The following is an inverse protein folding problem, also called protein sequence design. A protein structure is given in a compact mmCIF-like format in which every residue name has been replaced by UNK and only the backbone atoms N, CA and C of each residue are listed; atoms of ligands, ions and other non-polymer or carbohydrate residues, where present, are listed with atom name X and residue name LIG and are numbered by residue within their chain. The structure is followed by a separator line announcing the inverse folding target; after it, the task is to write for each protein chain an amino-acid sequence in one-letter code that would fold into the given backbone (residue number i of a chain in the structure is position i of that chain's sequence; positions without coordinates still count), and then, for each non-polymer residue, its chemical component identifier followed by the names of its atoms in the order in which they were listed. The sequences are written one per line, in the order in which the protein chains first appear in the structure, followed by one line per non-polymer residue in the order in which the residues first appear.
data_IF_059282218409
#
_entry.id   IF_059282218409
#
_cell.length_a   1.000
_cell.length_b   1.000
_cell.length_c   1.000
_cell.angle_alpha   90.00
_cell.angle_beta   90.00
_cell.angle_gamma   90.00
#
_symmetry.space_group_name_H-M   'P 1'
#
loop_
_entity.id
_entity.type
_entity.pdbx_description
1 polymer ?
#
# COMPACT_ATOMS: atom_id res chain seq x y z
N UNK A 1 -25.54 -34.31 11.97
CA UNK A 1 -25.85 -33.73 10.91
C UNK A 1 -25.25 -32.42 10.77
N UNK A 2 -24.24 -31.64 10.13
CA UNK A 2 -23.67 -30.67 9.95
C UNK A 2 -24.73 -29.78 9.01
N UNK A 3 -24.36 -28.29 9.41
CA UNK A 3 -25.24 -26.75 8.78
C UNK A 3 -23.52 -26.38 9.02
N UNK A 4 -22.80 -26.41 8.12
CA UNK A 4 -22.35 -25.14 7.55
C UNK A 4 -22.55 -23.69 7.53
N UNK A 5 -23.03 -22.84 8.10
CA UNK A 5 -23.07 -21.48 7.94
C UNK A 5 -21.73 -20.81 6.93
N UNK A 6 -21.75 -21.23 6.05
CA UNK A 6 -20.87 -20.13 5.02
C UNK A 6 -21.61 -18.76 4.79
N UNK A 7 -21.61 -18.27 5.78
CA UNK A 7 -21.17 -16.52 6.02
C UNK A 7 -20.62 -16.09 4.63
N UNK A 8 -21.53 -15.69 3.54
CA UNK A 8 -21.26 -14.83 2.35
C UNK A 8 -20.25 -13.39 2.91
N UNK A 9 -18.94 -13.64 2.54
CA UNK A 9 -18.54 -12.86 3.07
C UNK A 9 -18.80 -11.60 2.22
N UNK A 10 -18.96 -9.91 2.23
CA UNK A 10 -19.00 -9.13 1.55
C UNK A 10 -18.01 -8.70 0.66
N UNK A 11 -17.58 -8.99 -0.47
CA UNK A 11 -16.51 -8.81 -0.65
C UNK A 11 -15.55 -7.11 -0.73
N UNK A 12 -15.17 -6.77 -0.08
CA UNK A 12 -14.54 -5.30 0.43
C UNK A 12 -14.38 -4.42 -0.62
N UNK A 13 -13.27 -5.02 -1.43
CA UNK A 13 -12.78 -4.27 -2.54
C UNK A 13 -12.35 -5.67 -3.76
N UNK A 14 -13.21 -5.33 -4.90
CA UNK A 14 -12.58 -6.19 -5.74
C UNK A 14 -11.76 -5.79 -6.89
N UNK A 15 -10.13 -5.89 -7.36
CA UNK A 15 -9.00 -5.58 -7.86
C UNK A 15 -9.51 -5.49 -9.30
N UNK A 16 -9.45 -5.03 -10.18
CA UNK A 16 -9.26 -5.31 -11.49
C UNK A 16 -8.07 -6.31 -11.90
N UNK A 17 -7.50 -6.78 -11.35
CA UNK A 17 -6.58 -7.21 -11.68
C UNK A 17 -6.75 -9.24 -11.31
N UNK A 18 -7.81 -9.00 -10.68
CA UNK A 18 -8.74 -10.33 -10.19
C UNK A 18 -8.83 -11.90 -11.04
N UNK A 19 -8.38 -12.94 -10.62
CA UNK A 19 -7.79 -13.44 -9.23
C UNK A 19 -6.62 -13.43 -8.57
N UNK A 20 -6.59 -13.07 -7.38
CA UNK A 20 -5.29 -13.06 -6.66
C UNK A 20 -5.34 -13.53 -5.38
N UNK A 21 -3.77 -13.47 -4.75
CA UNK A 21 -3.85 -14.11 -3.74
C UNK A 21 -4.34 -15.70 -2.94
N UNK A 22 -5.65 -16.03 -2.22
CA UNK A 22 -5.95 -16.91 -1.69
C UNK A 22 -6.58 -17.91 -2.90
N UNK A 23 -7.58 -16.79 -3.95
CA UNK A 23 -8.14 -17.26 -4.91
C UNK A 23 -7.70 -18.46 -5.86
N UNK A 24 -6.34 -16.97 -6.06
CA UNK A 24 -5.62 -17.98 -7.41
C UNK A 24 -5.05 -18.98 -7.06
N UNK A 25 -4.54 -19.21 -5.88
CA UNK A 25 -3.93 -20.28 -5.45
C UNK A 25 -4.90 -21.38 -5.26
N UNK A 26 -5.65 -21.38 -5.06
CA UNK A 26 -7.07 -22.13 -5.16
C UNK A 26 -7.53 -22.67 -6.14
N UNK A 27 -7.26 -21.59 -7.50
CA UNK A 27 -7.48 -21.76 -8.89
C UNK A 27 -6.40 -22.37 -9.68
N UNK A 28 -5.30 -22.20 -9.18
CA UNK A 28 -4.34 -23.49 -9.46
C UNK A 28 -4.07 -24.74 -8.93
N UNK A 29 -4.78 -25.11 -7.86
CA UNK A 29 -4.83 -26.02 -7.40
C UNK A 29 -5.89 -26.86 -8.11
N UNK A 30 -7.18 -26.13 -8.67
CA UNK A 30 -8.14 -26.58 -9.24
C UNK A 30 -8.28 -27.18 -10.72
N UNK A 31 -6.84 -26.62 -11.20
CA UNK A 31 -6.51 -26.03 -12.48
C UNK A 31 -5.01 -26.02 -12.64
N UNK A 32 -4.61 -27.31 -13.33
CA UNK A 32 -2.74 -27.40 -12.82
C UNK A 32 -2.26 -25.97 -13.79
N UNK A 33 -2.89 -25.97 -15.08
CA UNK A 33 -3.03 -25.05 -15.84
C UNK A 33 -2.49 -23.28 -15.59
N UNK A 34 -3.38 -23.44 -14.66
CA UNK A 34 -2.93 -22.04 -14.14
C UNK A 34 -1.72 -21.93 -13.24
N UNK A 35 -0.58 -20.95 -13.36
CA UNK A 35 0.91 -21.04 -12.78
C UNK A 35 0.55 -19.74 -11.75
N UNK A 36 0.39 -20.08 -10.64
CA UNK A 36 0.45 -19.15 -9.59
C UNK A 36 1.39 -17.52 -9.57
N UNK A 37 1.58 -16.36 -10.21
CA UNK A 37 2.60 -15.75 -10.19
C UNK A 37 2.17 -14.51 -8.74
N UNK A 38 3.91 -14.29 -8.12
CA UNK A 38 3.64 -12.94 -7.60
C UNK A 38 3.10 -11.71 -8.47
N UNK A 39 2.07 -11.39 -7.82
CA UNK A 39 0.97 -10.15 -8.15
C UNK A 39 1.54 -8.82 -7.79
N UNK A 40 1.96 -8.75 -6.43
CA UNK A 40 2.27 -7.76 -5.41
C UNK A 40 2.63 -6.40 -5.69
N UNK A 41 3.34 -6.10 -6.70
CA UNK A 41 3.95 -5.33 -7.44
C UNK A 41 2.62 -4.50 -8.63
N UNK A 42 2.11 -5.40 -8.91
CA UNK A 42 1.01 -5.22 -9.97
C UNK A 42 -0.69 -4.34 -9.22
N UNK A 43 -0.45 -5.42 -7.83
CA UNK A 43 -1.42 -4.90 -6.77
C UNK A 43 -0.93 -3.59 -6.19
N UNK A 44 0.07 -3.29 -5.76
CA UNK A 44 0.87 -2.03 -5.32
C UNK A 44 1.25 -0.66 -6.36
N UNK A 45 1.02 -0.65 -7.52
CA UNK A 45 0.96 -0.13 -8.63
C UNK A 45 0.08 1.02 -8.78
N UNK A 46 0.25 2.15 -8.73
CA UNK A 46 0.01 3.25 -8.74
C UNK A 46 -0.26 4.39 -10.14
N UNK A 47 0.51 3.48 -10.95
CA UNK A 47 0.55 4.03 -12.18
C UNK A 47 -0.96 5.37 -12.72
N UNK A 48 -0.65 6.62 -12.87
CA UNK A 48 -1.67 7.43 -12.97
C UNK A 48 -3.03 7.53 -11.75
N UNK A 49 -2.34 7.33 -10.53
CA UNK A 49 -2.69 7.75 -9.82
C UNK A 49 -2.50 8.77 -9.14
N UNK A 50 -3.61 9.46 -8.40
CA UNK A 50 -2.68 10.89 -7.36
C UNK A 50 -3.49 10.48 -5.69
N UNK A 51 -2.40 10.79 -5.19
CA UNK A 51 -2.31 10.00 -3.88
C UNK A 51 -2.37 11.89 -2.98
N UNK A 52 -2.71 11.87 -2.29
CA UNK A 52 -2.64 12.83 -0.73
C UNK A 52 -2.26 12.13 0.59
N UNK A 53 -1.58 12.69 1.34
CA UNK A 53 -0.59 12.39 2.64
C UNK A 53 -1.20 13.37 3.24
N UNK A 54 -1.60 13.21 4.73
CA UNK A 54 -1.64 13.77 5.61
C UNK A 54 -0.16 13.77 6.84
N UNK A 55 0.57 14.44 7.42
CA UNK A 55 1.62 14.25 7.65
C UNK A 55 2.90 14.07 7.11
N UNK A 56 3.00 14.23 5.47
CA UNK A 56 4.19 14.39 4.92
C UNK A 56 5.28 14.91 5.05
N UNK A 57 5.28 15.51 5.95
CA UNK A 57 6.56 16.90 5.90
C UNK A 57 7.98 15.57 6.57
N UNK A 58 7.39 14.46 7.64
CA UNK A 58 8.32 14.02 8.35
C UNK A 58 8.26 12.64 8.42
N UNK A 59 9.13 11.99 9.18
CA UNK A 59 8.62 10.43 9.65
C UNK A 59 7.89 9.64 8.53
N UNK A 60 7.08 8.43 9.13
CA UNK A 60 5.93 7.62 8.40
C UNK A 60 5.35 7.99 6.97
N UNK A 61 5.17 9.79 7.17
CA UNK A 61 4.66 10.17 6.37
C UNK A 61 5.38 10.34 5.01
N UNK A 62 6.60 10.84 5.38
CA UNK A 62 7.46 11.08 4.34
C UNK A 62 7.85 10.09 3.63
N UNK A 63 8.18 9.02 4.30
CA UNK A 63 8.70 7.72 3.27
C UNK A 63 7.65 7.22 3.08
N UNK A 64 6.33 7.57 3.10
CA UNK A 64 4.74 6.94 2.01
C UNK A 64 4.71 7.78 1.08
N UNK A 65 4.91 9.25 1.29
CA UNK A 65 5.08 9.89 -0.07
C UNK A 65 6.17 9.87 -0.92
N UNK A 66 7.27 9.61 -0.23
CA UNK A 66 8.52 8.81 -1.69
C UNK A 66 7.71 7.63 -1.89
N UNK A 67 7.58 6.42 -1.29
CA UNK A 67 6.91 5.11 -1.78
C UNK A 67 5.94 4.98 -2.51
N UNK A 68 5.01 6.15 -2.34
CA UNK A 68 3.78 6.02 -3.32
C UNK A 68 4.23 6.69 -4.43
N UNK A 69 5.47 7.40 -4.62
CA UNK A 69 5.89 8.16 -6.10
C UNK A 69 6.50 7.10 -6.93
N UNK A 70 7.46 6.27 -6.12
CA UNK A 70 8.23 5.31 -6.73
C UNK A 70 6.86 4.36 -7.07
N UNK A 71 6.05 3.98 -6.68
CA UNK A 71 4.72 2.81 -7.11
C UNK A 71 4.31 3.66 -7.86
N UNK A 72 4.97 4.66 -8.65
CA UNK A 72 3.94 5.25 -9.89
C UNK A 72 2.95 5.73 -10.05
N UNK A 73 2.98 6.70 -8.56
CA UNK A 73 1.35 7.53 -8.64
C UNK A 73 1.76 8.87 -9.63
N UNK A 74 1.31 9.43 -10.15
CA UNK A 74 1.25 10.73 -10.94
C UNK A 74 1.06 11.97 -10.45
N UNK A 75 0.61 12.02 -9.31
CA UNK A 75 0.82 13.14 -8.42
C UNK A 75 0.85 12.80 -7.09
N UNK A 76 1.80 13.52 -6.03
CA UNK A 76 1.20 12.99 -4.73
C UNK A 76 1.95 14.52 -3.80
N UNK A 77 0.46 14.49 -3.15
CA UNK A 77 -0.04 16.08 -2.51
C UNK A 77 0.62 15.81 -0.75
N UNK A 78 1.69 16.29 -0.14
CA UNK A 78 1.68 16.41 1.51
C UNK A 78 0.91 17.20 1.71
N UNK A 79 -0.01 17.08 2.77
CA UNK A 79 -0.33 18.13 4.05
C UNK A 79 0.13 17.82 5.24
N UNK A 80 0.63 19.06 5.16
CA UNK A 80 0.95 19.33 7.00
C UNK A 80 0.91 20.43 7.52
N UNK A 81 0.97 20.21 8.78
CA UNK A 81 1.20 21.71 10.11
C UNK A 81 2.34 22.51 9.86
N UNK A 82 3.56 22.35 9.19
CA UNK A 82 4.68 23.18 8.64
C UNK A 82 4.19 23.51 7.75
N UNK A 83 4.46 25.16 7.25
CA UNK A 83 4.08 25.74 5.69
C UNK A 83 5.58 25.21 4.84
N UNK A 84 6.74 25.05 5.29
CA UNK A 84 7.49 24.97 4.87
C UNK A 84 8.29 23.45 5.06
N UNK A 85 8.71 22.67 4.05
CA UNK A 85 9.47 21.27 4.20
C UNK A 85 10.74 20.89 5.33
N UNK A 86 10.87 19.75 6.10
CA UNK A 86 11.96 19.66 6.72
C UNK A 86 12.81 18.96 5.85
N UNK A 87 13.83 18.92 6.64
CA UNK A 87 14.95 18.36 5.93
C UNK A 87 14.80 16.71 5.42
N UNK A 88 14.71 16.36 4.00
CA UNK A 88 14.47 15.04 3.42
C UNK A 88 15.48 14.30 3.96
N UNK A 89 15.18 13.04 4.93
CA UNK A 89 15.24 11.60 5.31
C UNK A 89 16.24 11.06 3.78
N UNK A 90 17.45 11.51 3.32
CA UNK A 90 17.97 10.79 2.28
C UNK A 90 18.86 9.41 3.12
N UNK A 91 18.11 8.54 3.73
CA UNK A 91 18.65 7.00 3.71
C UNK A 91 17.37 6.09 4.20
N UNK A 92 18.06 5.02 4.18
CA UNK A 92 17.68 3.30 4.64
C UNK A 92 17.13 3.62 5.90
N UNK A 93 15.92 2.91 6.25
CA UNK A 93 15.22 3.04 7.38
C UNK A 93 15.96 2.26 8.79
N UNK A 94 16.96 1.64 8.79
CA UNK A 94 17.89 1.79 9.64
C UNK A 94 18.54 2.47 10.75
N UNK A 95 17.50 3.56 11.61
CA UNK A 95 17.63 4.11 12.49
C UNK A 95 16.65 5.01 13.21
N UNK A 96 16.26 4.23 13.89
CA UNK A 96 15.14 4.82 14.68
C UNK A 96 15.92 5.72 15.92
N UNK A 97 16.49 7.01 15.49
CA UNK A 97 16.20 8.02 16.16
C UNK A 97 14.69 8.54 16.44
N UNK A 98 14.21 8.41 17.53
CA UNK A 98 13.02 9.45 18.00
C UNK A 98 13.31 10.98 17.57
N UNK A 99 13.10 11.44 16.79
CA UNK A 99 13.44 12.74 16.43
C UNK A 99 11.85 13.54 17.39
N UNK A 100 12.40 14.00 18.61
CA UNK A 100 11.49 14.25 19.69
C UNK A 100 10.75 15.54 18.89
N UNK A 101 9.21 15.39 18.75
CA UNK A 101 8.39 16.10 18.06
C UNK A 101 8.38 17.32 18.66
N UNK A 102 8.41 18.45 18.29
CA UNK A 102 8.00 19.75 19.00
C UNK A 102 6.82 19.85 18.81
N UNK A 103 6.44 19.17 20.52
CA UNK A 103 4.89 19.50 20.50
C UNK A 103 4.64 21.14 20.90
N UNK A 104 3.66 21.63 20.07
CA UNK A 104 3.32 22.50 20.33
C UNK A 104 1.90 22.09 21.27
#
# INVERSE_FOLDING_TARGET
MASEVRQKVKTQSASPIGPLGIEAALAAEASPSVQPRPKIFDELALTDRVALVSGGNRGLGLDMAIALCEAGARVVYCFDLPEKPSEVRTGPTTAMEESGGDRR
#
